data_IF_579079437660
#
_entry.id   IF_579079437660
#
_cell.length_a   1.000
_cell.length_b   1.000
_cell.length_c   1.000
_cell.angle_alpha   90.00
_cell.angle_beta   90.00
_cell.angle_gamma   90.00
#
_symmetry.space_group_name_H-M   'P 1'
#
loop_
_entity.id
_entity.type
_entity.pdbx_description
1 polymer ?
#
# COMPACT_ATOMS: atom_id res chain seq x y z
N UNK A 1 27.46 11.61 -11.65
CA UNK A 1 26.87 11.19 -10.51
C UNK A 1 25.62 10.34 -10.53
N UNK A 2 25.42 8.89 -10.38
CA UNK A 2 24.48 8.70 -10.62
C UNK A 2 23.32 8.59 -9.81
N UNK A 3 22.29 9.53 -10.05
CA UNK A 3 21.00 9.78 -9.62
C UNK A 3 20.40 8.84 -9.69
N UNK A 4 20.82 7.54 -8.72
CA UNK A 4 19.62 6.27 -8.66
C UNK A 4 18.66 6.78 -8.07
N UNK A 5 17.46 7.07 -8.84
CA UNK A 5 16.36 7.00 -8.63
C UNK A 5 15.89 6.41 -7.07
N UNK A 6 15.31 7.25 -6.03
CA UNK A 6 14.87 7.30 -4.78
C UNK A 6 13.81 6.29 -4.86
N UNK A 7 14.04 4.97 -5.10
CA UNK A 7 12.54 4.58 -4.89
C UNK A 7 11.62 4.50 -3.27
N UNK A 8 10.95 5.53 -4.14
CA UNK A 8 10.08 5.55 -2.94
C UNK A 8 8.83 4.44 -2.55
N UNK A 9 8.91 3.45 -2.21
CA UNK A 9 7.31 2.38 -1.97
C UNK A 9 6.98 2.89 -1.00
N UNK A 10 5.34 2.97 -1.58
CA UNK A 10 4.44 3.80 -0.15
C UNK A 10 3.49 2.56 -0.37
N UNK A 11 2.98 2.06 0.80
CA UNK A 11 2.71 0.79 1.31
C UNK A 11 1.31 1.28 2.13
N UNK A 12 -0.07 0.58 1.31
CA UNK A 12 -1.18 0.82 2.60
C UNK A 12 -1.13 -0.17 3.46
N UNK A 13 -1.53 -0.14 4.62
CA UNK A 13 -0.76 -0.88 5.83
C UNK A 13 -2.37 -0.44 7.15
N UNK A 14 -3.04 -1.48 7.23
CA UNK A 14 -3.92 -1.38 9.24
C UNK A 14 -2.88 -1.40 9.87
N UNK A 15 -3.94 -0.56 11.16
CA UNK A 15 -3.00 -0.67 11.84
C UNK A 15 -2.58 -1.96 12.99
N UNK A 16 -3.23 -3.66 12.56
CA UNK A 16 -3.07 -4.69 12.36
C UNK A 16 -1.60 -4.94 11.90
N UNK A 17 -1.82 -4.23 10.48
CA UNK A 17 -0.37 -4.59 9.90
C UNK A 17 0.88 -4.16 10.25
N UNK A 18 0.84 -2.65 10.14
CA UNK A 18 1.39 -1.90 11.09
C UNK A 18 2.56 -2.42 12.54
N UNK A 19 0.89 -3.30 13.47
CA UNK A 19 1.45 -3.80 14.63
C UNK A 19 2.42 -4.89 14.34
N UNK A 20 1.90 -5.95 13.61
CA UNK A 20 3.14 -7.16 12.97
C UNK A 20 4.45 -6.64 12.32
N UNK A 21 4.48 -5.76 11.66
CA UNK A 21 5.77 -5.46 11.07
C UNK A 21 6.61 -4.79 12.47
N UNK A 22 6.08 -4.52 13.25
CA UNK A 22 6.90 -3.70 14.26
C UNK A 22 7.54 -2.13 13.67
N UNK A 23 8.76 -1.62 14.37
CA UNK A 23 9.20 -0.17 14.29
C UNK A 23 10.12 -0.04 12.96
N UNK A 24 10.05 -1.23 12.18
CA UNK A 24 11.19 -0.71 10.88
C UNK A 24 10.82 0.25 9.83
N UNK A 25 9.62 1.11 10.32
CA UNK A 25 9.48 2.11 9.25
C UNK A 25 10.14 3.56 9.90
N UNK A 26 10.73 4.07 9.10
CA UNK A 26 11.30 4.97 9.69
C UNK A 26 10.28 6.64 9.19
N UNK A 27 9.05 6.38 8.50
CA UNK A 27 8.36 7.55 8.52
C UNK A 27 7.02 6.69 8.39
N UNK A 28 5.94 6.86 9.26
CA UNK A 28 4.67 6.41 9.10
C UNK A 28 3.69 7.90 8.74
N UNK A 29 2.69 7.56 7.98
CA UNK A 29 1.91 8.73 7.64
C UNK A 29 0.31 8.21 7.66
N UNK A 30 0.17 8.65 8.87
CA UNK A 30 -1.52 8.10 8.77
C UNK A 30 -2.30 8.98 7.31
N UNK A 31 -3.09 7.95 6.75
CA UNK A 31 -4.15 8.36 5.58
C UNK A 31 -5.34 8.80 6.38
N UNK A 32 -6.01 9.96 6.69
CA UNK A 32 -7.35 10.22 7.14
C UNK A 32 -8.27 9.27 6.65
N UNK A 33 -9.39 9.28 7.38
CA UNK A 33 -10.63 8.54 6.31
C UNK A 33 -11.20 9.82 5.96
N UNK A 34 -10.88 10.81 5.33
CA UNK A 34 -11.76 12.11 4.54
C UNK A 34 -12.46 11.30 3.19
N UNK A 35 -11.95 10.35 2.98
CA UNK A 35 -12.45 10.00 1.43
C UNK A 35 -11.81 9.87 0.06
N UNK A 36 -10.26 10.58 0.58
CA UNK A 36 -9.73 11.49 -0.54
C UNK A 36 -8.76 10.31 -1.51
N UNK A 37 -9.01 8.72 -0.51
CA UNK A 37 -8.21 7.92 -1.25
C UNK A 37 -9.44 6.80 -1.47
N UNK A 38 -10.34 6.72 -1.73
CA UNK A 38 -11.25 5.78 -1.53
C UNK A 38 -11.23 5.26 -2.89
N UNK A 39 -11.25 5.99 -3.77
CA UNK A 39 -10.93 5.42 -5.41
C UNK A 39 -9.45 4.59 -5.54
N UNK A 40 -8.24 5.18 -4.73
CA UNK A 40 -7.11 4.86 -4.74
C UNK A 40 -7.28 3.13 -4.45
N UNK A 41 -8.21 2.75 -2.94
CA UNK A 41 -8.29 2.05 -2.27
C UNK A 41 -9.06 0.94 -3.35
N UNK A 42 -10.33 1.08 -3.86
CA UNK A 42 -11.14 0.69 -4.95
C UNK A 42 -10.30 -0.08 -6.06
N UNK A 43 -9.53 0.42 -6.65
CA UNK A 43 -8.67 0.37 -7.79
C UNK A 43 -7.42 -0.77 -7.37
N UNK A 44 -6.89 -0.79 -5.99
CA UNK A 44 -6.07 -1.98 -6.00
C UNK A 44 -6.86 -2.74 -5.32
N UNK A 45 -7.89 -3.21 -4.73
CA UNK A 45 -8.80 -4.04 -4.15
C UNK A 45 -9.57 -4.94 -5.48
N UNK A 46 -9.32 -3.99 -6.60
CA UNK A 46 -10.19 -4.93 -8.10
C UNK A 46 -9.07 -4.91 -8.35
N UNK A 47 -7.82 -4.78 -8.38
CA UNK A 47 -6.96 -5.41 -9.78
C UNK A 47 -5.96 -6.64 -8.64
N UNK A 48 -6.18 -6.44 -7.28
CA UNK A 48 -6.08 -7.38 -6.15
C UNK A 48 -7.01 -8.92 -6.68
N UNK A 49 -8.43 -8.52 -6.77
CA UNK A 49 -9.24 -9.60 -6.94
C UNK A 49 -9.00 -10.11 -8.41
N UNK A 50 -8.38 -9.12 -9.72
CA UNK A 50 -8.71 -9.92 -10.88
C UNK A 50 -7.28 -10.78 -10.80
N UNK A 51 -6.13 -10.39 -10.30
CA UNK A 51 -4.90 -11.34 -9.88
C UNK A 51 -5.31 -12.42 -9.59
N UNK A 52 -6.50 -12.74 -8.46
CA UNK A 52 -6.56 -13.77 -7.46
C UNK A 52 -7.58 -14.89 -8.78
N UNK A 53 -8.34 -14.47 -9.62
CA UNK A 53 -9.02 -14.94 -10.53
C UNK A 53 -7.61 -15.53 -11.93
N UNK A 54 -7.16 -14.91 -11.96
CA UNK A 54 -5.86 -14.98 -13.07
C UNK A 54 -5.01 -16.55 -12.57
N UNK A 55 -4.61 -16.41 -11.72
CA UNK A 55 -4.17 -17.78 -10.67
C UNK A 55 -5.02 -18.65 -10.48
N UNK A 56 -6.13 -18.90 -10.70
CA UNK A 56 -6.96 -19.77 -10.33
C UNK A 56 -7.67 -20.95 -11.65
N UNK A 57 -7.35 -20.32 -12.61
CA UNK A 57 -7.94 -20.94 -14.00
C UNK A 57 -6.58 -21.58 -14.67
#
# INVERSE_FOLDING_TARGET
MDTQDDIVAVGLLTQDDIRRLGNNFSRLFPIPRDGAFDDLIKAIDDADRDRQQRQSG
#
